data_IF_523673940298
#
_entry.id   IF_523673940298
#
_cell.length_a   1.000
_cell.length_b   1.000
_cell.length_c   1.000
_cell.angle_alpha   90.00
_cell.angle_beta   90.00
_cell.angle_gamma   90.00
#
_symmetry.space_group_name_H-M   'P 1'
#
loop_
_entity.id
_entity.type
_entity.pdbx_description
1 polymer ?
#
# COMPACT_ATOMS: atom_id res chain seq x y z
N UNK A 1 22.09 -19.02 25.18
CA UNK A 1 23.77 -19.01 25.60
C UNK A 1 24.24 -20.02 24.26
N UNK A 2 25.02 -19.26 23.73
CA UNK A 2 25.90 -19.54 22.43
C UNK A 2 26.87 -20.24 23.07
N UNK A 3 27.39 -21.75 22.25
CA UNK A 3 28.84 -22.07 22.27
C UNK A 3 29.78 -21.10 22.50
N UNK A 4 30.51 -21.14 23.72
CA UNK A 4 31.85 -20.18 23.25
C UNK A 4 32.89 -20.80 22.56
N UNK A 5 33.64 -19.59 22.25
CA UNK A 5 34.81 -19.57 21.32
C UNK A 5 36.07 -20.13 21.38
N UNK A 6 36.04 -20.50 22.59
CA UNK A 6 37.18 -22.52 23.36
C UNK A 6 36.49 -23.49 22.42
N UNK A 7 35.21 -23.74 22.30
CA UNK A 7 34.50 -24.83 21.66
C UNK A 7 35.17 -24.77 20.49
N UNK A 8 34.62 -23.85 19.83
CA UNK A 8 35.03 -23.19 17.97
C UNK A 8 36.44 -23.26 17.71
N UNK A 9 37.80 -23.37 18.37
CA UNK A 9 38.88 -22.92 18.15
C UNK A 9 39.27 -24.88 18.57
N UNK A 10 38.33 -25.63 19.03
CA UNK A 10 39.33 -26.98 19.43
C UNK A 10 39.07 -27.98 18.05
N UNK A 11 39.72 -29.47 18.25
CA UNK A 11 39.30 -29.82 17.32
C UNK A 11 38.43 -30.26 16.03
N UNK A 12 38.44 -30.36 15.01
CA UNK A 12 37.81 -29.69 13.42
C UNK A 12 36.69 -30.22 13.90
N UNK A 13 35.87 -31.34 14.30
CA UNK A 13 34.96 -32.08 14.35
C UNK A 13 34.18 -31.20 15.42
N UNK A 14 34.92 -30.62 16.83
CA UNK A 14 34.14 -30.11 17.67
C UNK A 14 33.93 -28.70 17.48
N UNK A 15 34.61 -28.04 16.62
CA UNK A 15 34.17 -27.06 15.98
C UNK A 15 33.21 -26.81 14.91
N UNK A 16 33.36 -27.76 13.99
CA UNK A 16 31.76 -28.20 13.04
C UNK A 16 30.54 -28.34 14.11
N UNK A 17 30.76 -28.95 15.26
CA UNK A 17 29.73 -29.19 15.88
C UNK A 17 29.26 -27.95 16.44
N UNK A 18 30.28 -26.94 17.04
CA UNK A 18 29.83 -25.81 17.75
C UNK A 18 29.11 -24.72 16.82
N UNK A 19 29.77 -24.85 16.15
CA UNK A 19 29.03 -23.63 14.64
C UNK A 19 28.16 -24.49 14.01
N UNK A 20 27.44 -25.21 13.72
CA UNK A 20 26.34 -25.70 13.61
C UNK A 20 25.35 -25.60 14.67
N UNK A 21 25.92 -25.58 15.46
CA UNK A 21 24.22 -25.65 16.84
C UNK A 21 24.88 -24.05 16.81
N UNK A 22 25.41 -23.05 16.71
CA UNK A 22 25.36 -21.91 17.14
C UNK A 22 24.35 -21.27 15.45
N UNK A 23 24.80 -21.81 14.88
CA UNK A 23 23.35 -21.16 13.33
C UNK A 23 22.75 -21.68 13.76
N UNK A 24 21.91 -22.87 14.12
CA UNK A 24 20.72 -23.12 14.60
C UNK A 24 20.01 -22.13 16.05
N UNK A 25 21.24 -21.93 16.54
CA UNK A 25 20.72 -21.04 17.66
C UNK A 25 20.07 -19.44 17.33
N UNK A 26 20.94 -19.07 16.16
CA UNK A 26 20.80 -17.59 15.89
C UNK A 26 19.91 -17.95 14.88
N UNK A 27 19.33 -18.98 14.08
CA UNK A 27 18.19 -19.49 13.04
C UNK A 27 17.41 -19.39 14.11
N UNK A 28 17.36 -19.67 15.15
CA UNK A 28 15.48 -20.11 16.19
C UNK A 28 15.56 -18.53 16.76
N UNK A 29 16.66 -17.94 16.94
CA UNK A 29 16.27 -16.40 17.60
C UNK A 29 15.51 -15.53 16.66
N UNK A 30 16.09 -15.34 15.30
CA UNK A 30 15.76 -14.74 14.23
C UNK A 30 14.56 -14.99 13.56
N UNK A 31 13.72 -16.43 14.02
CA UNK A 31 12.42 -17.28 13.79
C UNK A 31 11.68 -16.64 14.62
N UNK A 32 11.85 -16.29 16.00
CA UNK A 32 11.65 -15.81 17.52
C UNK A 32 11.23 -14.64 17.14
N UNK A 33 12.31 -13.62 16.76
CA UNK A 33 12.10 -12.16 16.33
C UNK A 33 10.84 -12.10 15.81
N UNK A 34 11.04 -12.62 14.34
CA UNK A 34 10.07 -12.35 13.44
C UNK A 34 9.02 -12.82 13.83
N UNK A 35 8.39 -13.57 14.67
CA UNK A 35 7.41 -13.76 15.20
C UNK A 35 6.73 -12.65 15.90
N UNK A 36 7.82 -12.85 16.86
CA UNK A 36 7.43 -11.52 18.06
C UNK A 36 7.03 -9.72 17.35
N UNK A 37 7.70 -9.26 16.13
CA UNK A 37 7.59 -8.35 14.91
C UNK A 37 5.99 -8.71 14.79
N UNK A 38 6.09 -10.01 14.14
CA UNK A 38 4.55 -9.77 13.17
C UNK A 38 3.27 -10.13 14.18
N UNK A 39 3.34 -10.59 15.31
CA UNK A 39 2.25 -10.75 16.38
C UNK A 39 2.07 -9.17 17.07
N UNK A 40 3.39 -8.45 17.16
CA UNK A 40 3.22 -6.64 17.57
C UNK A 40 2.38 -6.00 16.11
N UNK A 41 2.55 -6.48 14.97
CA UNK A 41 2.29 -5.68 14.31
C UNK A 41 0.66 -6.35 13.77
N UNK A 42 0.56 -7.60 14.37
CA UNK A 42 -1.49 -7.74 14.31
C UNK A 42 -1.63 -7.06 15.10
N UNK A 43 -1.35 -7.18 16.70
CA UNK A 43 -1.93 -6.77 17.27
C UNK A 43 -2.16 -4.80 17.57
N UNK A 44 -1.55 -4.03 16.75
CA UNK A 44 -1.50 -2.88 16.26
C UNK A 44 -2.73 -2.93 15.17
N UNK A 45 -2.25 -3.36 14.16
CA UNK A 45 -3.40 -3.45 13.44
C UNK A 45 -4.84 -3.60 13.95
N UNK A 46 -5.00 -5.09 14.63
CA UNK A 46 -6.44 -5.08 15.37
C UNK A 46 -6.92 -3.59 16.39
N UNK A 47 -6.31 -3.39 16.76
CA UNK A 47 -6.64 -1.78 17.69
C UNK A 47 -6.81 -0.52 16.58
N UNK A 48 -6.02 -0.56 15.85
CA UNK A 48 -6.30 0.43 14.71
C UNK A 48 -7.64 0.59 14.30
N UNK A 49 -7.90 -0.81 13.59
CA UNK A 49 -8.84 -1.24 13.08
C UNK A 49 -10.07 -0.98 13.77
N UNK A 50 -9.87 -1.13 15.08
CA UNK A 50 -10.88 -0.86 16.09
C UNK A 50 -11.06 0.12 16.08
N UNK A 51 -10.04 1.33 16.18
CA UNK A 51 -10.78 2.92 16.09
C UNK A 51 -11.18 3.07 15.08
N UNK A 52 -10.86 2.91 14.17
CA UNK A 52 -11.35 3.20 12.69
C UNK A 52 -12.64 3.01 12.18
N UNK A 53 -13.02 1.78 12.77
CA UNK A 53 -14.91 1.27 12.60
C UNK A 53 -15.39 1.92 13.40
N UNK A 54 -15.02 2.33 14.91
CA UNK A 54 -16.00 2.49 15.86
C UNK A 54 -16.13 4.21 15.50
N UNK A 55 -15.69 5.17 14.95
CA UNK A 55 -15.76 6.33 14.54
C UNK A 55 -17.00 6.70 13.63
N UNK A 56 -17.13 5.92 12.56
CA UNK A 56 -18.33 5.52 11.34
C UNK A 56 -19.70 5.11 12.21
N UNK A 57 -18.83 4.02 13.26
CA UNK A 57 -20.17 3.07 13.74
C UNK A 57 -20.99 4.30 14.80
N UNK A 58 -19.99 5.06 15.77
CA UNK A 58 -21.03 6.21 16.50
C UNK A 58 -21.52 7.07 15.37
N UNK A 59 -21.14 7.40 13.87
CA UNK A 59 -21.99 8.27 13.73
C UNK A 59 -23.26 7.44 13.17
N UNK A 60 -22.96 6.74 12.32
CA UNK A 60 -24.54 5.86 12.24
C UNK A 60 -25.61 5.53 13.14
N UNK A 61 -25.21 5.49 14.42
CA UNK A 61 -25.91 5.07 15.16
C UNK A 61 -26.70 6.93 16.22
N UNK A 62 -25.56 7.68 15.90
CA UNK A 62 -25.87 9.32 15.88
C UNK A 62 -27.25 9.58 15.03
N UNK A 63 -27.14 9.34 13.90
CA UNK A 63 -27.67 9.51 12.47
C UNK A 63 -29.36 8.64 12.66
N UNK A 64 -28.96 7.33 13.29
CA UNK A 64 -29.82 6.83 13.34
C UNK A 64 -31.20 6.78 14.34
N UNK A 65 -30.58 7.65 15.16
CA UNK A 65 -31.42 7.94 16.60
C UNK A 65 -32.11 9.30 16.15
N UNK A 66 -31.30 10.26 15.37
CA UNK A 66 -31.94 11.58 15.04
C UNK A 66 -33.00 11.34 14.17
N UNK A 67 -32.90 10.09 13.21
CA UNK A 67 -33.96 9.57 11.88
C UNK A 67 -35.04 9.54 12.82
N UNK A 68 -35.07 8.63 14.07
CA UNK A 68 -36.24 8.46 14.85
C UNK A 68 -36.84 9.52 15.91
N UNK A 69 -36.06 10.42 15.84
CA UNK A 69 -37.38 11.63 16.50
C UNK A 69 -38.16 12.37 15.36
N UNK A 70 -39.21 13.63 15.93
CA UNK A 70 -39.90 13.98 15.00
C UNK A 70 -39.42 15.10 14.66
N UNK A 71 -38.83 15.00 13.60
CA UNK A 71 -37.97 15.85 12.54
C UNK A 71 -38.49 16.04 10.94
N UNK A 72 -38.56 17.20 10.42
CA UNK A 72 -39.16 17.13 8.91
C UNK A 72 -38.42 16.14 8.17
N UNK A 73 -39.03 16.06 6.48
CA UNK A 73 -38.48 14.65 6.12
C UNK A 73 -37.15 15.17 5.21
N UNK A 74 -37.14 16.46 5.52
CA UNK A 74 -35.55 16.72 4.80
C UNK A 74 -34.67 16.57 5.42
N UNK A 75 -34.72 16.74 6.72
CA UNK A 75 -33.50 16.41 7.86
C UNK A 75 -33.59 14.79 8.02
N UNK A 76 -34.97 14.14 8.12
CA UNK A 76 -34.68 12.53 8.20
C UNK A 76 -34.23 12.00 6.51
N UNK A 77 -34.39 12.26 5.55
CA UNK A 77 -33.67 11.92 4.17
C UNK A 77 -32.36 12.27 4.36
N UNK A 78 -31.91 12.97 4.55
CA UNK A 78 -30.20 13.18 5.47
C UNK A 78 -29.46 12.85 5.99
N UNK A 79 -29.93 12.35 7.25
CA UNK A 79 -29.49 11.26 8.27
C UNK A 79 -29.63 10.07 7.37
N UNK A 80 -30.92 9.62 6.44
CA UNK A 80 -30.67 8.21 6.11
C UNK A 80 -29.62 8.37 4.91
N UNK A 81 -29.37 9.02 4.05
CA UNK A 81 -27.72 9.13 3.20
C UNK A 81 -26.49 9.07 4.01
N UNK A 82 -26.55 9.36 5.67
CA UNK A 82 -25.88 9.88 6.03
C UNK A 82 -25.10 8.74 6.47
N UNK A 83 -26.06 7.46 7.10
CA UNK A 83 -26.26 6.26 7.76
C UNK A 83 -25.92 5.56 6.18
N UNK A 84 -26.31 5.58 5.28
CA UNK A 84 -25.86 5.03 3.78
C UNK A 84 -24.56 5.38 3.82
N UNK A 85 -24.06 6.49 3.44
CA UNK A 85 -22.75 6.59 3.64
C UNK A 85 -21.86 6.31 4.29
N UNK A 86 -21.99 6.13 5.16
CA UNK A 86 -21.06 5.67 6.29
C UNK A 86 -20.91 4.12 6.52
N UNK A 87 -21.96 3.54 6.07
CA UNK A 87 -22.15 1.98 5.91
C UNK A 87 -21.61 1.66 4.63
N UNK A 88 -21.46 2.46 3.76
CA UNK A 88 -20.79 2.01 2.38
C UNK A 88 -19.19 2.26 2.59
N UNK A 89 -18.91 3.00 3.66
CA UNK A 89 -17.27 3.66 4.20
C UNK A 89 -17.23 2.36 4.86
N UNK A 90 -17.48 2.15 5.92
CA UNK A 90 -17.16 0.87 6.45
C UNK A 90 -16.86 -0.72 6.19
N UNK A 91 -17.67 -0.53 4.96
CA UNK A 91 -17.75 -1.81 3.72
C UNK A 91 -16.42 -2.06 3.17
N UNK A 92 -15.78 -0.34 2.28
CA UNK A 92 -14.84 -0.18 1.95
C UNK A 92 -13.33 -0.48 2.70
N UNK A 93 -13.97 -0.20 4.05
CA UNK A 93 -12.45 -0.38 4.97
C UNK A 93 -12.51 -1.77 5.53
N UNK A 94 -13.07 -2.69 5.68
CA UNK A 94 -13.02 -4.25 5.98
C UNK A 94 -12.71 -4.53 4.42
N UNK A 95 -13.12 -4.05 3.47
CA UNK A 95 -12.43 -5.12 2.11
C UNK A 95 -10.92 -4.66 1.94
N UNK A 96 -10.56 -3.40 2.28
CA UNK A 96 -9.04 -3.16 2.59
C UNK A 96 -8.64 -3.48 3.38
N UNK A 97 -9.11 -4.06 4.92
CA UNK A 97 -8.45 -4.69 5.37
C UNK A 97 -8.20 -6.06 5.23
N UNK A 98 -9.06 -7.08 4.84
CA UNK A 98 -9.41 -8.18 4.37
C UNK A 98 -7.99 -8.20 3.14
N UNK A 99 -8.05 -7.28 2.13
CA UNK A 99 -6.94 -7.36 1.05
C UNK A 99 -5.78 -7.25 2.23
N UNK A 100 -5.27 -6.38 2.76
CA UNK A 100 -4.35 -6.94 3.65
C UNK A 100 -3.66 -7.63 4.10
N UNK A 101 -4.68 -8.52 4.90
CA UNK A 101 -4.43 -9.87 5.88
C UNK A 101 -4.01 -10.79 4.78
N UNK A 102 -4.99 -11.11 3.85
CA UNK A 102 -4.68 -11.94 2.95
C UNK A 102 -3.16 -11.54 2.04
N UNK A 103 -2.65 -10.39 2.12
CA UNK A 103 -1.27 -10.17 1.46
C UNK A 103 -0.24 -10.59 2.37
N UNK A 104 -0.55 -10.23 3.75
CA UNK A 104 0.34 -10.24 4.80
C UNK A 104 0.62 -12.21 5.12
N UNK A 105 -0.77 -13.34 4.77
CA UNK A 105 -0.68 -14.36 4.81
C UNK A 105 0.02 -15.18 3.88
N UNK A 106 1.23 -14.60 3.08
CA UNK A 106 2.12 -14.98 1.66
C UNK A 106 1.54 -15.86 0.50
N UNK A 107 0.12 -14.61 0.08
CA UNK A 107 -0.67 -15.44 -1.01
C UNK A 107 0.39 -15.07 -2.55
N UNK A 108 0.51 -16.02 -2.98
CA UNK A 108 0.92 -16.23 -4.40
C UNK A 108 -0.31 -15.43 -5.02
N UNK A 109 0.50 -14.43 -5.75
CA UNK A 109 -0.22 -13.45 -7.11
C UNK A 109 0.07 -14.64 -7.79
N UNK A 110 -1.12 -14.42 -8.88
CA UNK A 110 -0.67 -14.66 -10.52
C UNK A 110 0.89 -14.33 -11.28
N UNK A 111 1.10 -14.93 -11.90
CA UNK A 111 3.00 -14.15 -12.48
C UNK A 111 2.54 -14.46 -13.93
N UNK A 112 1.08 -13.25 -14.70
CA UNK A 112 1.03 -12.74 -16.22
C UNK A 112 1.66 -12.23 -16.67
N UNK A 113 1.20 -11.99 -17.73
CA UNK A 113 1.90 -11.22 -18.53
C UNK A 113 1.28 -9.80 -18.76
N UNK A 114 0.91 -8.33 -18.82
CA UNK A 114 -0.35 -7.72 -18.63
C UNK A 114 0.42 -6.50 -19.34
N UNK A 115 -0.48 -6.26 -20.05
CA UNK A 115 -0.51 -5.12 -20.77
C UNK A 115 -1.23 -3.83 -20.14
N UNK A 116 -0.14 -2.83 -19.47
CA UNK A 116 -0.39 -2.21 -18.78
C UNK A 116 -1.42 -0.98 -19.14
N UNK A 117 -0.92 -0.49 -20.62
CA UNK A 117 -1.45 0.65 -20.90
C UNK A 117 -3.43 0.82 -21.03
N UNK A 118 -3.94 -0.33 -20.87
CA UNK A 118 -5.48 -0.94 -21.23
C UNK A 118 -6.11 -0.47 -19.56
N UNK A 119 -5.35 -0.84 -18.58
CA UNK A 119 -5.22 -0.65 -17.64
C UNK A 119 -5.36 0.97 -16.74
N UNK A 120 -4.46 1.69 -17.29
CA UNK A 120 -4.37 3.06 -16.91
C UNK A 120 -5.31 4.07 -17.71
N UNK A 121 -5.94 3.28 -19.34
CA UNK A 121 -6.80 4.25 -19.43
C UNK A 121 -8.33 4.01 -18.57
N UNK A 122 -8.49 2.56 -18.46
CA UNK A 122 -9.45 1.93 -17.77
C UNK A 122 -9.70 3.06 -16.57
N UNK A 123 -8.66 3.15 -15.67
CA UNK A 123 -8.71 3.71 -14.30
C UNK A 123 -8.54 5.15 -14.72
N UNK A 124 -8.11 5.92 -15.55
CA UNK A 124 -8.16 7.12 -15.63
C UNK A 124 -9.62 7.66 -15.88
N UNK A 125 -10.13 7.22 -17.01
CA UNK A 125 -11.58 7.11 -17.45
C UNK A 125 -11.91 7.12 -15.77
N UNK A 126 -12.56 5.80 -15.19
CA UNK A 126 -12.83 5.87 -13.93
C UNK A 126 -12.45 7.15 -13.24
N UNK A 127 -11.33 7.15 -13.03
CA UNK A 127 -11.18 8.86 -12.28
C UNK A 127 -11.76 10.09 -12.76
N UNK A 128 -12.14 10.01 -13.84
CA UNK A 128 -13.00 11.20 -15.03
C UNK A 128 -14.21 11.13 -14.37
N UNK A 129 -14.82 9.72 -14.09
CA UNK A 129 -16.14 10.22 -14.23
C UNK A 129 -16.68 10.31 -12.99
N UNK A 130 -15.53 10.35 -11.90
CA UNK A 130 -15.98 10.41 -10.30
C UNK A 130 -15.53 11.95 -9.71
N UNK A 131 -14.33 12.76 -10.73
CA UNK A 131 -13.88 13.50 -10.72
C UNK A 131 -13.96 14.46 -11.65
N UNK A 132 -14.32 14.68 -12.48
CA UNK A 132 -14.84 15.77 -13.66
C UNK A 132 -14.05 17.01 -13.61
N UNK A 133 -13.10 17.27 -12.70
CA UNK A 133 -13.32 18.62 -11.93
C UNK A 133 -11.74 18.15 -11.92
N UNK A 134 -11.01 17.38 -12.37
CA UNK A 134 -9.36 17.23 -12.48
C UNK A 134 -9.24 16.99 -13.27
N UNK A 135 -7.81 17.40 -13.66
CA UNK A 135 -7.32 16.98 -15.51
C UNK A 135 -6.30 15.57 -15.42
N UNK A 136 -6.95 14.44 -15.74
CA UNK A 136 -6.43 12.91 -15.93
C UNK A 136 -5.79 12.90 -16.98
N UNK A 137 -4.34 12.52 -17.25
CA UNK A 137 -4.01 12.45 -18.11
C UNK A 137 -2.98 11.55 -18.50
N UNK A 138 -2.91 10.40 -19.35
CA UNK A 138 -1.91 9.82 -19.71
C UNK A 138 -0.78 10.24 -20.18
N UNK A 139 0.25 10.41 -19.43
CA UNK A 139 1.89 11.04 -20.23
C UNK A 139 2.87 10.11 -21.24
N UNK A 140 3.98 9.98 -21.07
CA UNK A 140 4.71 9.77 -21.65
C UNK A 140 4.81 7.69 -21.51
N UNK A 141 4.12 7.47 -22.90
CA UNK A 141 3.94 5.51 -22.09
C UNK A 141 4.22 4.80 -23.43
N UNK A 142 5.27 3.99 -23.18
CA UNK A 142 5.86 2.92 -24.22
C UNK A 142 4.60 1.76 -24.30
N UNK A 143 4.82 1.15 -25.38
CA UNK A 143 4.32 -0.25 -25.41
C UNK A 143 4.95 -1.23 -24.18
N UNK A 144 4.21 -1.67 -23.07
CA UNK A 144 5.19 -2.46 -21.95
C UNK A 144 4.90 -3.03 -21.32
N UNK A 145 4.80 -4.14 -21.36
CA UNK A 145 4.55 -5.53 -20.36
C UNK A 145 5.24 -5.77 -18.79
N UNK A 146 4.18 -6.43 -18.29
CA UNK A 146 4.52 -6.19 -16.92
C UNK A 146 4.13 -7.74 -16.33
N UNK A 147 4.84 -8.31 -15.11
CA UNK A 147 5.11 -9.31 -14.97
C UNK A 147 4.29 -9.43 -13.42
N UNK A 148 3.08 -10.00 -13.61
CA UNK A 148 2.02 -9.70 -12.75
C UNK A 148 0.78 -10.09 -12.07
N UNK A 149 -0.11 -9.70 -11.41
CA UNK A 149 -1.10 -10.12 -10.73
C UNK A 149 -1.98 -8.86 -11.75
N UNK A 150 -2.94 -9.37 -13.00
CA UNK A 150 -3.61 -7.57 -13.40
C UNK A 150 -4.82 -6.91 -12.21
N UNK A 151 -5.00 -7.85 -11.20
CA UNK A 151 -6.26 -7.42 -10.07
C UNK A 151 -5.42 -6.59 -9.32
N UNK A 152 -4.62 -7.14 -9.23
CA UNK A 152 -3.58 -6.03 -8.34
C UNK A 152 -2.78 -4.97 -8.25
N UNK A 153 -2.90 -4.58 -10.15
CA UNK A 153 -2.19 -3.86 -10.50
C UNK A 153 -3.37 -2.43 -10.41
N UNK A 154 -4.60 -3.07 -11.24
CA UNK A 154 -5.77 -2.66 -11.26
C UNK A 154 -5.74 -1.69 -9.96
N UNK A 155 -5.88 -2.81 -8.63
CA UNK A 155 -6.14 -2.13 -7.57
C UNK A 155 -5.18 -0.63 -6.92
N UNK A 156 -4.30 -1.04 -7.54
CA UNK A 156 -2.75 -0.52 -7.20
C UNK A 156 -3.55 1.16 -8.10
N UNK A 157 -3.15 1.31 -8.97
CA UNK A 157 -3.92 1.99 -9.78
C UNK A 157 -4.97 2.81 -9.54
N UNK A 158 -6.11 2.17 -8.75
CA UNK A 158 -7.22 2.91 -8.30
C UNK A 158 -6.85 3.54 -7.21
N UNK A 159 -6.33 2.78 -6.27
CA UNK A 159 -6.01 3.59 -4.98
C UNK A 159 -4.84 4.67 -5.39
N UNK A 160 -4.38 4.76 -6.29
CA UNK A 160 -3.05 5.69 -6.46
C UNK A 160 -4.14 7.04 -6.68
N UNK A 161 -5.06 6.83 -7.85
CA UNK A 161 -5.87 8.04 -8.03
C UNK A 161 -7.25 8.29 -7.29
N UNK A 162 -7.31 7.50 -6.68
CA UNK A 162 -8.36 7.49 -5.26
C UNK A 162 -7.35 8.87 -4.66
N UNK A 163 -6.08 8.32 -4.29
CA UNK A 163 -5.52 9.12 -3.31
C UNK A 163 -5.44 10.55 -3.62
N UNK A 164 -5.18 10.84 -5.24
CA UNK A 164 -4.58 12.18 -5.81
C UNK A 164 -6.25 12.85 -6.14
N UNK A 165 -7.35 12.60 -6.23
CA UNK A 165 -8.47 12.95 -5.96
C UNK A 165 -8.83 13.04 -4.72
N UNK A 166 -8.72 13.10 -3.57
CA UNK A 166 -9.17 13.29 -2.34
C UNK A 166 -8.24 14.02 -1.51
N UNK A 167 -7.07 13.85 -2.22
CA UNK A 167 -5.81 15.22 -1.33
C UNK A 167 -5.44 16.03 -2.15
N UNK A 168 -5.99 16.56 -3.41
CA UNK A 168 -5.53 17.55 -4.55
C UNK A 168 -6.93 18.39 -4.26
N UNK A 169 -7.26 19.56 -5.01
CA UNK A 169 -7.62 20.66 -4.77
C UNK A 169 -8.74 20.40 -6.05
N UNK A 170 -9.89 20.58 -7.10
CA UNK A 170 -10.34 20.64 -8.00
C UNK A 170 -9.51 21.37 -9.00
N UNK A 171 -9.01 21.02 -10.31
CA UNK A 171 -8.60 21.77 -10.90
C UNK A 171 -7.20 21.25 -10.83
N UNK A 172 -6.65 20.36 -10.40
CA UNK A 172 -5.18 19.77 -10.56
C UNK A 172 -5.35 18.74 -11.65
N UNK A 173 -3.89 19.06 -12.11
CA UNK A 173 -3.70 18.11 -13.00
C UNK A 173 -2.97 16.51 -12.42
N UNK A 174 -3.19 15.64 -12.85
CA UNK A 174 -2.76 14.18 -12.82
C UNK A 174 -2.32 13.26 -13.91
N UNK A 175 -1.04 12.79 -13.67
CA UNK A 175 -0.53 12.21 -15.16
C UNK A 175 -0.02 11.12 -14.44
N UNK A 176 -0.47 10.18 -15.35
CA UNK A 176 0.20 8.66 -15.54
C UNK A 176 1.20 8.80 -16.25
N UNK A 177 1.89 8.11 -16.11
CA UNK A 177 3.76 8.23 -16.96
C UNK A 177 3.72 6.29 -16.79
N UNK A 178 4.78 6.04 -17.91
CA UNK A 178 5.46 4.62 -17.64
C UNK A 178 6.72 4.61 -18.24
N UNK A 179 7.84 4.43 -17.65
CA UNK A 179 9.10 4.17 -18.49
C UNK A 179 9.73 2.82 -18.23
N UNK A 180 10.15 2.28 -18.94
CA UNK A 180 11.32 1.21 -18.66
C UNK A 180 12.87 1.46 -18.19
N UNK A 181 13.17 0.92 -17.29
CA UNK A 181 14.71 1.20 -16.99
C UNK A 181 15.46 -0.18 -16.94
N UNK A 182 16.37 -0.55 -17.79
CA UNK A 182 17.20 -1.73 -17.59
C UNK A 182 18.31 -1.09 -16.64
N UNK A 183 18.60 -0.26 -16.00
CA UNK A 183 19.37 0.13 -14.47
C UNK A 183 19.43 -1.20 -13.40
N UNK A 184 20.60 -1.70 -13.55
CA UNK A 184 20.62 -2.52 -12.40
C UNK A 184 20.92 -2.39 -11.24
N UNK A 185 20.81 -0.62 -10.67
CA UNK A 185 20.74 -0.47 -9.61
C UNK A 185 19.62 -0.22 -9.05
N UNK A 186 18.58 0.08 -10.39
CA UNK A 186 17.48 -0.02 -9.86
C UNK A 186 16.58 -0.91 -9.30
N UNK A 187 17.05 -1.71 -10.12
CA UNK A 187 16.96 -3.33 -9.69
C UNK A 187 17.47 -3.93 -8.15
N UNK A 188 18.88 -3.83 -8.26
CA UNK A 188 19.52 -3.78 -6.87
C UNK A 188 18.88 -2.76 -5.71
N UNK A 189 18.71 -1.58 -6.11
CA UNK A 189 17.59 -0.84 -4.80
C UNK A 189 16.27 -0.97 -4.36
N UNK A 190 15.22 -2.23 -5.44
CA UNK A 190 14.11 -3.07 -5.64
C UNK A 190 14.18 -3.84 -4.16
N UNK A 191 15.41 -5.01 -5.08
CA UNK A 191 15.93 -5.72 -4.02
C UNK A 191 16.35 -5.89 -2.74
N UNK A 192 17.18 -4.89 -2.48
CA UNK A 192 17.62 -4.72 -0.93
C UNK A 192 16.20 -3.86 -0.05
N UNK A 193 15.46 -3.04 -0.44
CA UNK A 193 14.05 -2.76 -0.27
C UNK A 193 13.40 -4.03 0.35
N UNK A 194 13.26 -4.88 -0.38
CA UNK A 194 12.33 -6.13 -0.09
C UNK A 194 12.95 -6.61 0.73
N UNK A 195 14.16 -6.98 1.18
CA UNK A 195 14.98 -7.86 2.18
C UNK A 195 15.28 -6.96 3.72
N UNK A 196 15.52 -6.03 3.62
CA UNK A 196 15.14 -4.94 4.53
C UNK A 196 14.23 -5.58 5.94
N UNK A 197 12.81 -5.35 4.92
CA UNK A 197 11.47 -5.54 5.86
C UNK A 197 11.04 -7.06 5.85
N UNK A 198 12.00 -8.40 5.99
CA UNK A 198 12.34 -9.38 6.59
C UNK A 198 11.36 -10.46 5.24
N UNK A 199 11.02 -10.52 4.76
CA UNK A 199 10.66 -11.34 3.35
C UNK A 199 11.53 -12.27 2.96
N UNK A 200 11.54 -13.74 2.43
CA UNK A 200 12.36 -13.94 2.32
C UNK A 200 12.65 -14.58 0.99
N UNK A 201 13.46 -15.20 0.08
CA UNK A 201 14.43 -15.17 -1.21
C UNK A 201 12.54 -14.84 -1.77
N UNK A 202 12.39 -14.56 -2.91
CA UNK A 202 11.63 -14.11 -4.09
C UNK A 202 12.35 -15.63 -5.14
N UNK A 203 11.69 -16.41 -5.00
CA UNK A 203 11.88 -17.57 -6.21
C UNK A 203 11.24 -16.99 -7.30
N UNK A 204 12.24 -16.18 -7.89
CA UNK A 204 12.44 -16.02 -9.42
C UNK A 204 13.60 -15.07 -9.88
N UNK A 205 14.10 -15.66 -11.28
CA UNK A 205 14.82 -14.75 -11.74
C UNK A 205 15.07 -13.31 -11.77
N UNK A 206 15.87 -13.09 -11.39
CA UNK A 206 16.09 -11.48 -11.51
C UNK A 206 15.78 -10.88 -12.77
N UNK A 207 14.80 -10.22 -12.48
CA UNK A 207 14.15 -9.32 -14.09
C UNK A 207 15.21 -8.48 -14.17
N UNK A 208 16.16 -8.69 -15.42
CA UNK A 208 16.87 -7.49 -15.64
C UNK A 208 16.68 -6.40 -16.10
N UNK A 209 15.18 -5.79 -16.20
CA UNK A 209 14.51 -4.81 -16.49
C UNK A 209 13.66 -4.57 -15.53
N UNK A 210 13.14 -3.17 -15.46
CA UNK A 210 11.98 -3.14 -14.13
C UNK A 210 11.27 -1.63 -15.12
N UNK A 211 9.77 -1.83 -14.81
CA UNK A 211 9.15 -0.92 -15.01
C UNK A 211 8.52 0.08 -14.56
N UNK A 212 8.44 1.28 -14.72
CA UNK A 212 8.36 2.62 -13.35
C UNK A 212 6.89 3.17 -13.85
N UNK A 213 5.59 2.88 -13.24
CA UNK A 213 4.46 3.50 -13.23
C UNK A 213 4.78 5.00 -12.30
N UNK A 214 4.11 5.99 -12.97
CA UNK A 214 4.42 6.99 -11.98
C UNK A 214 3.42 7.85 -12.22
N UNK A 215 2.48 8.21 -10.97
CA UNK A 215 2.03 8.66 -11.03
C UNK A 215 1.94 10.44 -10.43
N UNK A 216 1.64 11.45 -10.91
CA UNK A 216 1.99 12.80 -10.54
C UNK A 216 1.28 13.43 -10.61
N UNK A 217 1.15 14.28 -9.21
CA UNK A 217 0.10 15.41 -9.03
C UNK A 217 0.58 16.86 -9.06
N UNK A 218 0.16 18.09 -9.56
CA UNK A 218 0.39 19.30 -9.22
C UNK A 218 -0.14 19.92 -7.65
N UNK A 219 -0.78 19.11 -7.09
CA UNK A 219 -1.32 19.67 -5.93
C UNK A 219 -0.34 20.02 -4.68
N UNK A 220 -0.47 19.96 -3.55
CA UNK A 220 -0.41 20.42 -2.70
C UNK A 220 1.08 20.22 -2.11
N UNK A 221 1.12 18.55 -2.10
CA UNK A 221 2.05 17.96 -2.21
C UNK A 221 2.04 17.23 -0.72
N UNK A 222 2.60 16.22 0.19
CA UNK A 222 2.52 15.37 0.85
C UNK A 222 3.26 16.26 2.12
N UNK A 223 2.32 16.48 3.60
CA UNK A 223 3.40 17.04 4.49
C UNK A 223 4.58 16.74 5.08
N UNK A 224 5.86 17.38 5.23
CA UNK A 224 6.85 16.68 5.63
C UNK A 224 7.04 15.78 6.78
N UNK A 225 5.74 16.36 7.74
CA UNK A 225 5.36 15.13 9.16
C UNK A 225 5.16 13.92 8.73
N UNK A 226 4.27 13.54 8.08
CA UNK A 226 3.97 12.14 7.14
C UNK A 226 4.78 11.80 6.09
N UNK A 227 6.01 12.20 5.12
CA UNK A 227 6.55 12.22 4.23
C UNK A 227 6.75 10.75 4.42
N UNK A 228 7.94 10.16 5.62
CA UNK A 228 8.77 9.19 5.73
C UNK A 228 7.34 7.59 6.06
N UNK A 229 6.52 8.24 6.46
CA UNK A 229 5.12 7.42 6.61
C UNK A 229 3.78 7.09 6.21
N UNK A 230 4.63 7.26 4.88
CA UNK A 230 3.03 7.59 4.18
C UNK A 230 2.71 6.17 3.48
N UNK A 231 3.59 5.49 3.44
CA UNK A 231 2.70 3.87 3.17
C UNK A 231 2.66 3.18 4.45
N UNK A 232 2.59 3.39 5.40
CA UNK A 232 2.62 3.17 7.13
C UNK A 232 0.91 2.70 7.05
N UNK A 233 0.54 1.97 7.82
CA UNK A 233 -1.14 1.57 7.96
C UNK A 233 -1.45 2.66 8.64
N UNK A 234 -2.79 3.34 8.10
CA UNK A 234 -3.56 4.58 8.87
C UNK A 234 -2.85 5.47 9.13
N UNK A 235 -2.04 6.17 8.29
CA UNK A 235 -1.55 7.23 8.49
C UNK A 235 -1.90 8.31 7.50
N UNK A 236 -2.29 9.55 8.08
CA UNK A 236 -3.51 10.26 7.41
C UNK A 236 -2.97 11.97 8.02
N UNK A 237 -3.00 12.56 6.67
CA UNK A 237 -2.47 14.12 6.94
C UNK A 237 -3.39 14.85 7.77
N UNK A 238 -3.20 16.43 8.60
CA UNK A 238 -4.31 17.07 9.70
C UNK A 238 -5.22 17.18 8.55
N UNK A 239 -4.63 17.44 7.21
CA UNK A 239 -5.64 18.20 6.51
C UNK A 239 -6.98 17.23 5.98
N UNK A 240 -6.19 16.23 5.71
CA UNK A 240 -7.95 15.27 6.14
C UNK A 240 -9.05 15.21 6.72
N UNK A 241 -8.69 15.50 8.12
CA UNK A 241 -9.45 15.27 8.53
C UNK A 241 -11.16 16.35 8.78
N UNK A 242 -10.75 17.85 8.21
CA UNK A 242 -11.40 18.86 8.29
C UNK A 242 -12.67 18.63 6.99
N UNK A 243 -12.54 18.13 5.73
CA UNK A 243 -12.81 18.46 4.39
C UNK A 243 -13.80 17.00 4.51
N UNK A 244 -15.17 17.44 4.44
CA UNK A 244 -16.47 16.78 4.05
C UNK A 244 -17.00 15.28 4.53
N UNK A 245 -15.69 14.54 5.43
CA UNK A 245 -16.30 12.84 5.99
C UNK A 245 -16.16 12.31 5.22
N UNK A 246 -15.67 12.66 3.63
CA UNK A 246 -14.87 11.41 3.11
C UNK A 246 -13.48 11.42 2.91
N UNK A 247 -13.31 11.06 3.87
CA UNK A 247 -11.59 11.67 4.45
C UNK A 247 -10.87 9.63 4.10
N UNK A 248 -10.16 9.61 3.40
CA UNK A 248 -9.60 8.25 2.76
C UNK A 248 -9.51 7.53 4.06
N UNK A 249 -9.19 6.10 4.05
CA UNK A 249 -9.11 5.18 5.27
C UNK A 249 -7.69 5.17 5.88
N UNK A 250 -6.77 5.78 5.21
CA UNK A 250 -5.35 5.40 5.72
C UNK A 250 -4.60 4.20 4.65
N UNK A 251 -5.26 3.50 4.59
CA UNK A 251 -4.83 2.10 3.64
C UNK A 251 -4.54 2.10 2.57
N UNK A 252 -5.05 2.93 1.59
CA UNK A 252 -4.79 2.85 0.18
C UNK A 252 -3.45 2.42 -0.04
N UNK A 253 -2.57 3.33 0.55
CA UNK A 253 -0.92 3.39 0.22
C UNK A 253 0.04 2.74 0.54
N UNK A 254 -1.02 1.76 2.20
CA UNK A 254 0.10 0.45 2.42
C UNK A 254 -0.63 -1.05 1.74
N UNK A 255 -1.83 -0.44 0.64
CA UNK A 255 -2.07 -2.06 0.01
C UNK A 255 -0.97 -1.27 -1.45
N UNK A 256 -1.22 -0.11 -1.90
CA UNK A 256 -0.05 -0.22 -2.47
C UNK A 256 1.30 -0.97 -2.17
N UNK A 257 1.60 -0.40 -1.42
CA UNK A 257 3.31 -1.09 -1.26
C UNK A 257 3.13 -2.81 -0.92
N UNK A 258 1.95 -3.27 -0.66
CA UNK A 258 2.07 -3.83 -0.21
C UNK A 258 1.90 -5.32 -1.31
N UNK A 259 1.11 -4.81 -2.72
CA UNK A 259 0.63 -5.32 -3.03
C UNK A 259 1.76 -5.16 -4.35
N UNK A 260 2.64 -4.38 -5.50
CA UNK A 260 3.80 -3.82 -5.54
C UNK A 260 5.00 -5.09 -5.17
N UNK A 261 5.16 -5.38 -3.65
CA UNK A 261 5.71 -5.77 -3.51
C UNK A 261 5.98 -7.70 -3.44
N UNK A 262 4.70 -8.02 -3.32
CA UNK A 262 4.13 -9.18 -3.33
C UNK A 262 4.14 -9.42 -4.81
N UNK A 263 3.99 -8.59 -5.71
CA UNK A 263 4.68 -8.76 -7.03
C UNK A 263 6.03 -8.65 -7.47
N UNK A 264 6.84 -8.66 -6.59
CA UNK A 264 8.08 -8.78 -6.51
C UNK A 264 9.04 -6.99 -7.03
N UNK A 265 7.92 -6.25 -7.22
CA UNK A 265 8.68 -4.88 -6.93
C UNK A 265 8.54 -3.93 -5.68
N UNK A 266 8.32 -2.47 -5.87
CA UNK A 266 8.55 -1.93 -5.03
C UNK A 266 7.74 -0.42 -5.16
N UNK A 267 7.72 0.34 -4.23
CA UNK A 267 7.15 1.88 -4.04
C UNK A 267 7.82 2.80 -3.68
N UNK A 268 8.04 4.04 -4.25
CA UNK A 268 8.31 5.12 -3.32
C UNK A 268 7.62 6.45 -3.78
N UNK A 269 8.08 7.45 -3.09
CA UNK A 269 7.25 8.97 -2.71
C UNK A 269 8.88 9.42 -3.73
N UNK A 270 8.36 9.86 -4.66
CA UNK A 270 9.89 10.81 -5.42
C UNK A 270 9.83 12.10 -5.16
N UNK A 271 10.70 12.69 -4.88
CA UNK A 271 11.36 14.13 -5.14
C UNK A 271 10.20 14.93 -5.94
N UNK A 272 9.51 16.17 -5.68
CA UNK A 272 8.73 16.78 -6.87
C UNK A 272 8.88 18.17 -5.82
N UNK A 273 9.42 19.49 -6.97
CA UNK A 273 9.61 20.37 -7.07
C UNK A 273 7.88 21.13 -6.81
N UNK A 274 6.79 20.75 -6.94
CA UNK A 274 5.27 20.83 -6.76
C UNK A 274 4.30 19.16 -6.65
N UNK A 275 3.83 19.22 -5.96
CA UNK A 275 2.87 18.40 -5.99
C UNK A 275 3.44 17.27 -5.20
N UNK A 276 2.74 15.68 -5.42
CA UNK A 276 2.94 14.34 -5.26
C UNK A 276 3.97 13.55 -6.88
N UNK A 277 4.53 12.83 -6.21
CA UNK A 277 4.67 11.89 -7.18
C UNK A 277 5.58 10.91 -6.60
N UNK A 278 4.73 9.45 -6.89
CA UNK A 278 4.84 8.07 -6.55
C UNK A 278 4.86 7.29 -7.53
N UNK A 279 5.84 6.40 -7.34
CA UNK A 279 6.67 5.67 -8.54
C UNK A 279 6.21 4.35 -7.89
N UNK A 280 5.95 3.07 -8.54
CA UNK A 280 5.67 2.38 -8.53
C UNK A 280 6.58 1.35 -9.34
N UNK A 281 7.18 0.47 -8.95
CA UNK A 281 8.59 -0.16 -10.00
C UNK A 281 8.35 -1.77 -9.88
N UNK A 282 7.83 -2.46 -10.70
CA UNK A 282 7.21 -3.78 -11.35
C UNK A 282 8.42 -4.54 -12.51
N UNK A 283 8.63 -5.79 -11.90
CA UNK A 283 9.24 -6.68 -12.79
C UNK A 283 8.75 -6.48 -14.63
N UNK A 284 9.74 -6.02 -15.65
CA UNK A 284 9.36 -6.70 -16.95
C UNK A 284 9.27 -7.86 -17.13
N UNK A 285 7.82 -7.56 -18.31
CA UNK A 285 8.23 -9.23 -18.80
C UNK A 285 9.07 -9.48 -19.78
#
# INVERSE_FOLDING_TARGET
TRVGEEATSGPVEVADVAGALNSMIDAVEDGMERRARSEAKLRQFVADASHELRTPLASVQGYAQLARRDIDEASRTQALERISSEGARMASLVEEMLTLARLDGNRTLKRDTIDVIPLILDALSDAHVVAPDHAWELGNAADILVLGDEAALRQILTNLLANARVHTPAGTRVVVSLTRSDDEAVAACVRARGRAKGQGKAEGAPASSMVTIRVADDGPGIPPAIRDRVFDRFVRGDSSRTRDGRGSSGLGMSIVESLARAMGGAVRLADSEKGTVIEVMLPAA
#
